data_IF_187448296753
#
_entry.id   IF_187448296753
#
_cell.length_a   1.000
_cell.length_b   1.000
_cell.length_c   1.000
_cell.angle_alpha   90.00
_cell.angle_beta   90.00
_cell.angle_gamma   90.00
#
_symmetry.space_group_name_H-M   'P 1'
#
loop_
_entity.id
_entity.type
_entity.pdbx_description
1 polymer ?
#
# COMPACT_ATOMS: atom_id res chain seq x y z
N UNK A 1 8.49 16.05 8.88
CA UNK A 1 7.90 17.32 8.58
C UNK A 1 7.25 18.07 7.11
N UNK A 2 8.29 18.03 5.69
CA UNK A 2 8.10 18.81 4.88
C UNK A 2 7.57 17.42 3.82
N UNK A 3 7.89 16.25 4.13
CA UNK A 3 7.12 14.85 3.11
C UNK A 3 5.83 14.28 3.70
N UNK A 4 5.52 14.69 5.00
CA UNK A 4 4.40 14.49 5.32
C UNK A 4 3.08 15.66 5.06
N UNK A 5 3.55 16.95 5.14
CA UNK A 5 2.72 17.93 4.49
C UNK A 5 2.57 17.66 2.53
N UNK A 6 3.46 17.24 2.04
CA UNK A 6 3.42 16.79 0.89
C UNK A 6 2.66 15.92 0.36
N UNK A 7 2.74 14.49 1.43
CA UNK A 7 1.58 13.45 1.02
C UNK A 7 0.29 14.14 1.36
N UNK A 8 -0.07 14.93 2.25
CA UNK A 8 -0.78 15.15 2.85
C UNK A 8 -1.89 16.16 1.02
N UNK A 9 -0.85 17.47 0.60
CA UNK A 9 -0.93 18.20 -0.56
C UNK A 9 -1.53 17.37 -1.61
N UNK A 10 -0.64 16.18 -1.80
CA UNK A 10 -1.28 15.03 -3.06
C UNK A 10 -2.51 14.70 -2.79
N UNK A 11 -3.06 14.03 -1.47
CA UNK A 11 -4.14 13.25 -0.78
C UNK A 11 -5.50 14.24 -1.08
N UNK A 12 -5.09 15.34 -0.84
CA UNK A 12 -6.29 16.53 -0.98
C UNK A 12 -6.75 17.38 -2.23
N UNK A 13 -5.07 17.02 -3.21
CA UNK A 13 -5.07 18.25 -4.75
C UNK A 13 -4.95 17.42 -5.40
N UNK A 14 -4.30 15.94 -5.55
CA UNK A 14 -3.80 15.18 -6.04
C UNK A 14 -2.24 15.45 -7.22
N UNK A 15 -1.84 14.71 -7.31
CA UNK A 15 0.08 15.08 -7.78
C UNK A 15 -0.54 16.22 -8.66
N UNK A 16 -1.16 16.38 -10.00
CA UNK A 16 -0.74 17.09 -11.12
C UNK A 16 -0.64 18.54 -10.25
N UNK A 17 -1.67 18.96 -9.45
CA UNK A 17 -1.82 20.26 -8.03
C UNK A 17 -0.63 20.73 -7.50
N UNK A 18 0.26 19.74 -6.76
CA UNK A 18 1.42 19.82 -6.25
C UNK A 18 2.35 21.21 -6.56
N UNK A 19 2.67 21.49 -5.89
CA UNK A 19 3.23 23.23 -6.03
C UNK A 19 4.13 23.25 -4.96
N UNK A 20 5.75 23.43 -5.09
CA UNK A 20 6.60 23.91 -3.69
C UNK A 20 6.10 25.03 -3.33
N UNK A 21 5.22 25.62 -3.31
CA UNK A 21 4.84 26.62 -2.80
C UNK A 21 3.76 26.34 -1.89
N UNK A 22 3.01 25.35 -2.64
CA UNK A 22 2.01 25.31 -1.87
C UNK A 22 1.98 24.05 -0.33
N UNK A 23 3.25 22.78 -0.79
CA UNK A 23 4.09 22.07 0.24
C UNK A 23 4.69 22.98 1.33
N UNK A 24 5.23 24.03 0.48
CA UNK A 24 5.83 25.16 1.58
C UNK A 24 4.84 25.73 2.45
N UNK A 25 4.18 25.99 1.92
CA UNK A 25 2.82 26.78 3.40
C UNK A 25 1.95 25.62 3.75
N UNK A 26 1.97 24.24 3.64
CA UNK A 26 1.37 23.27 4.45
C UNK A 26 2.22 22.58 5.41
N UNK A 27 3.37 22.63 5.11
CA UNK A 27 4.95 22.20 6.24
C UNK A 27 5.18 23.48 7.23
N UNK A 28 4.68 24.85 6.52
CA UNK A 28 4.97 25.72 7.72
C UNK A 28 6.47 25.94 7.32
N UNK A 29 6.85 26.10 6.58
CA UNK A 29 8.53 26.25 6.22
C UNK A 29 7.96 27.58 5.24
N UNK A 30 9.66 28.68 5.02
CA UNK A 30 9.53 29.19 4.15
C UNK A 30 10.29 28.78 2.54
N UNK A 31 9.30 29.71 1.58
CA UNK A 31 9.66 28.64 0.42
C UNK A 31 11.63 28.77 0.14
N UNK A 32 12.44 29.69 0.67
CA UNK A 32 13.22 29.51 0.35
C UNK A 32 14.22 28.06 1.23
N UNK A 33 13.63 27.99 2.13
CA UNK A 33 14.26 26.58 2.95
C UNK A 33 13.53 25.98 2.31
N UNK A 34 12.65 25.46 1.42
CA UNK A 34 11.84 24.53 0.97
C UNK A 34 12.71 23.87 -0.52
N UNK A 35 12.90 25.10 -1.22
CA UNK A 35 13.60 25.51 -2.20
C UNK A 35 15.09 24.51 -2.12
N UNK A 36 15.38 24.97 -1.24
CA UNK A 36 17.08 24.24 -0.66
C UNK A 36 17.35 23.32 -0.27
N UNK A 37 16.05 22.42 0.04
CA UNK A 37 15.86 20.78 0.24
C UNK A 37 15.51 20.39 -0.81
N UNK A 38 14.66 21.14 -1.65
CA UNK A 38 13.61 20.26 -2.86
C UNK A 38 14.04 21.40 -4.11
N UNK A 39 14.99 21.37 -4.93
CA UNK A 39 15.41 22.89 -5.80
C UNK A 39 13.97 22.39 -7.07
N UNK A 40 13.39 21.27 -7.23
CA UNK A 40 12.81 21.16 -8.24
C UNK A 40 11.53 19.84 -7.86
N UNK A 41 10.10 19.89 -8.56
CA UNK A 41 8.99 19.44 -7.75
C UNK A 41 9.83 18.08 -7.96
N UNK A 42 10.00 17.52 -9.20
CA UNK A 42 10.58 15.94 -9.22
C UNK A 42 11.45 15.76 -8.58
N UNK A 43 12.48 16.46 -7.47
CA UNK A 43 13.72 16.07 -6.32
C UNK A 43 12.04 15.96 -5.26
N UNK A 44 11.35 16.73 -5.35
CA UNK A 44 10.63 16.66 -3.97
C UNK A 44 9.43 15.49 -4.25
N UNK A 45 9.11 15.17 -5.31
CA UNK A 45 8.26 13.67 -5.81
C UNK A 45 9.54 12.70 -5.85
N UNK A 46 10.82 12.00 -5.94
CA UNK A 46 11.22 11.13 -5.97
C UNK A 46 11.71 11.00 -4.08
N UNK A 47 11.88 12.01 -3.08
CA UNK A 47 11.46 12.03 -1.64
C UNK A 47 10.28 11.28 -1.30
N UNK A 48 9.58 11.56 -1.73
CA UNK A 48 8.33 11.30 -1.16
C UNK A 48 8.04 10.16 -1.42
N UNK A 49 8.61 9.42 -2.39
CA UNK A 49 8.29 7.79 -2.80
C UNK A 49 9.22 7.01 -1.69
N UNK A 50 10.16 7.59 -1.40
CA UNK A 50 11.33 6.54 -0.09
C UNK A 50 10.43 6.86 1.26
N UNK A 51 9.64 8.26 1.11
CA UNK A 51 9.05 8.44 2.75
C UNK A 51 7.73 7.33 2.37
N UNK A 52 6.77 7.30 2.01
CA UNK A 52 5.79 6.07 1.20
C UNK A 52 6.62 4.53 1.77
N UNK A 53 7.49 4.34 1.09
CA UNK A 53 8.21 2.88 1.65
C UNK A 53 7.97 3.01 3.08
N UNK A 54 8.93 3.81 3.34
CA UNK A 54 9.01 4.06 5.01
C UNK A 54 8.00 3.81 5.97
N UNK A 55 6.66 4.69 5.21
CA UNK A 55 5.55 4.70 6.27
C UNK A 55 4.58 3.24 5.97
N UNK A 56 4.47 2.68 4.63
CA UNK A 56 4.31 1.14 4.40
C UNK A 56 4.96 0.64 5.36
N UNK A 57 6.49 0.19 5.46
CA UNK A 57 7.17 -0.59 6.32
C UNK A 57 6.54 -0.45 7.76
N UNK A 58 6.71 0.57 8.29
CA UNK A 58 6.33 1.02 9.97
C UNK A 58 4.93 0.35 10.48
N UNK A 59 4.27 1.00 9.13
CA UNK A 59 2.76 0.27 9.36
C UNK A 59 2.14 -0.71 9.12
N UNK A 60 3.03 -1.66 8.05
CA UNK A 60 3.26 -3.00 8.38
C UNK A 60 3.55 -3.26 9.36
N UNK A 61 4.80 -3.19 9.91
CA UNK A 61 5.32 -3.41 11.12
C UNK A 61 4.23 -3.62 12.53
N UNK A 62 3.57 -2.20 12.39
CA UNK A 62 2.90 -1.75 13.54
C UNK A 62 1.64 -3.08 13.76
N UNK A 63 0.53 -2.87 12.64
CA UNK A 63 -0.84 -3.68 12.52
C UNK A 63 -0.17 -5.48 12.78
N UNK A 64 1.03 -5.98 12.27
CA UNK A 64 1.61 -7.42 12.40
C UNK A 64 1.94 -7.38 13.95
N UNK A 65 2.90 -6.48 14.61
CA UNK A 65 2.88 -6.70 15.72
C UNK A 65 1.82 -7.25 17.09
N UNK A 66 0.78 -6.87 17.40
CA UNK A 66 -0.26 -7.15 17.89
C UNK A 66 -0.55 -8.56 18.10
N UNK A 67 -0.06 -9.53 16.80
CA UNK A 67 -0.48 -10.87 16.63
C UNK A 67 0.76 -11.51 16.65
N UNK A 68 0.68 -12.68 17.35
CA UNK A 68 1.43 -13.94 17.35
C UNK A 68 1.56 -15.23 16.91
N UNK A 69 -0.02 -15.26 15.67
CA UNK A 69 0.04 -16.25 14.82
C UNK A 69 0.44 -15.82 13.71
N UNK A 70 1.11 -16.66 12.56
CA UNK A 70 1.58 -16.15 11.36
C UNK A 70 -0.30 -16.22 10.52
N UNK A 71 -1.03 -16.65 10.63
CA UNK A 71 -2.27 -16.60 10.47
C UNK A 71 -2.93 -15.10 10.67
N UNK A 72 -2.89 -15.13 11.98
CA UNK A 72 -3.38 -13.69 12.04
C UNK A 72 -2.61 -12.64 11.77
N UNK A 73 -0.80 -12.47 11.89
CA UNK A 73 -0.07 -11.00 11.12
C UNK A 73 -0.26 -11.17 9.62
N UNK A 74 -0.55 -12.42 9.10
CA UNK A 74 -1.33 -12.38 7.64
C UNK A 74 -2.63 -11.52 7.37
N UNK A 75 -3.37 -12.00 8.12
CA UNK A 75 -4.73 -11.22 8.21
C UNK A 75 -5.00 -9.41 8.45
N UNK A 76 -4.32 -9.42 9.20
CA UNK A 76 -3.88 -8.02 9.79
C UNK A 76 -3.25 -7.21 8.47
N UNK A 77 -2.10 -8.01 7.75
CA UNK A 77 -1.21 -7.66 6.47
C UNK A 77 -2.63 -7.03 5.33
N UNK A 78 -3.19 -8.24 5.13
CA UNK A 78 -3.86 -8.16 4.13
C UNK A 78 -4.97 -7.27 4.22
N UNK A 79 -5.75 -7.09 5.28
CA UNK A 79 -6.43 -5.59 6.59
C UNK A 79 -6.24 -4.33 5.61
N UNK A 80 -4.24 -4.37 6.06
CA UNK A 80 -3.65 -3.23 6.25
C UNK A 80 -3.58 -2.93 4.54
N UNK A 81 -3.14 -3.89 3.39
CA UNK A 81 -2.94 -3.56 2.42
C UNK A 81 -4.00 -2.31 1.58
N UNK A 82 -5.31 -3.38 1.87
CA UNK A 82 -6.84 -2.82 1.18
C UNK A 82 -6.85 -1.33 1.63
N UNK A 83 -6.26 -1.08 3.22
CA UNK A 83 -6.59 0.54 3.58
C UNK A 83 -5.85 1.59 3.42
N UNK A 84 -4.56 0.75 3.33
CA UNK A 84 -3.29 2.04 3.30
C UNK A 84 -3.79 2.70 2.28
N UNK A 85 -3.82 1.78 0.98
CA UNK A 85 -4.12 2.84 -0.32
C UNK A 85 -4.81 3.90 -0.30
N UNK A 86 -6.35 3.65 0.21
CA UNK A 86 -7.24 4.53 0.26
C UNK A 86 -6.40 5.83 1.29
N UNK A 87 -5.15 6.06 1.68
CA UNK A 87 -4.86 7.13 1.89
C UNK A 87 -3.78 8.06 1.73
N UNK A 88 -3.26 7.29 -0.05
CA UNK A 88 -2.34 7.51 -0.35
C UNK A 88 -2.78 9.04 -1.26
N UNK A 89 -3.71 8.72 -2.21
CA UNK A 89 -4.08 9.89 -3.17
C UNK A 89 -5.47 10.48 -3.30
N UNK A 90 -6.01 10.36 -2.56
CA UNK A 90 -7.49 10.91 -2.58
C UNK A 90 -8.51 10.02 -3.22
N UNK A 91 -9.72 10.27 -3.55
CA UNK A 91 -10.55 8.98 -4.02
C UNK A 91 -10.39 9.16 -5.39
N UNK A 92 -9.75 9.68 -6.19
CA UNK A 92 -9.81 9.45 -7.44
C UNK A 92 -8.26 9.62 -8.36
N UNK A 93 -7.42 8.71 -8.00
CA UNK A 93 -6.20 8.88 -8.41
C UNK A 93 -5.58 8.41 -9.98
N UNK A 94 -6.61 8.36 -11.16
CA UNK A 94 -6.55 7.92 -11.94
C UNK A 94 -7.21 9.18 -12.93
N UNK A 95 -8.36 9.93 -12.45
CA UNK A 95 -8.53 11.21 -12.82
C UNK A 95 -7.50 12.36 -12.42
N UNK A 96 -7.01 12.29 -11.31
CA UNK A 96 -6.58 13.39 -10.84
C UNK A 96 -4.75 13.23 -11.89
N UNK A 97 -4.25 12.30 -12.22
CA UNK A 97 -3.00 11.94 -12.28
C UNK A 97 -2.77 10.83 -12.73
N UNK A 98 -3.24 10.09 -14.23
CA UNK A 98 -2.82 8.61 -14.59
C UNK A 98 -1.85 8.07 -14.62
N UNK A 99 -0.81 8.99 -14.92
CA UNK A 99 0.59 8.76 -15.28
C UNK A 99 1.51 8.43 -14.09
N UNK A 100 1.10 9.44 -12.98
CA UNK A 100 1.98 9.58 -11.60
C UNK A 100 1.43 8.35 -10.95
N UNK A 101 0.01 7.98 -10.93
CA UNK A 101 -1.00 6.80 -10.16
C UNK A 101 0.22 5.54 -10.72
N UNK A 102 0.11 5.17 -12.04
CA UNK A 102 1.15 4.11 -12.65
C UNK A 102 2.07 3.88 -12.31
N UNK A 103 3.02 5.28 -12.31
CA UNK A 103 4.11 5.17 -12.43
C UNK A 103 4.93 5.06 -11.06
N UNK A 104 3.87 5.43 -9.80
CA UNK A 104 4.22 5.56 -8.54
C UNK A 104 3.63 4.14 -7.90
N UNK A 105 2.83 3.34 -8.34
CA UNK A 105 2.89 1.99 -8.48
C UNK A 105 4.24 0.55 -8.67
N UNK A 106 4.30 1.43 -10.36
CA UNK A 106 5.16 0.10 -10.57
C UNK A 106 6.72 0.57 -9.68
N UNK A 107 6.91 1.99 -9.12
CA UNK A 107 8.13 2.02 -8.51
C UNK A 107 7.94 1.40 -6.85
N UNK A 108 6.70 1.16 -6.35
CA UNK A 108 6.72 0.85 -5.16
C UNK A 108 7.02 -0.80 -5.12
N UNK A 109 6.00 -1.31 -6.05
CA UNK A 109 5.75 -2.67 -6.15
C UNK A 109 6.80 -3.59 -5.82
N UNK A 110 8.03 -3.58 -6.14
CA UNK A 110 9.21 -4.57 -5.91
C UNK A 110 9.69 -4.62 -4.28
N UNK A 111 9.87 -3.25 -4.18
CA UNK A 111 10.15 -2.73 -2.57
C UNK A 111 9.06 -3.27 -1.42
N UNK A 112 7.53 -3.02 -2.00
CA UNK A 112 6.63 -3.13 -1.12
C UNK A 112 6.70 -4.85 -1.05
N UNK A 113 6.76 -5.40 -2.40
CA UNK A 113 7.35 -7.13 -1.64
C UNK A 113 8.30 -7.61 -0.98
N UNK A 114 9.82 -7.54 -0.98
CA UNK A 114 10.83 -7.68 -0.37
C UNK A 114 10.28 -7.11 1.29
N UNK A 115 9.55 -6.03 1.17
CA UNK A 115 9.15 -5.92 2.74
C UNK A 115 8.15 -7.00 3.30
N UNK A 116 6.94 -7.22 2.21
CA UNK A 116 6.15 -8.48 2.70
C UNK A 116 6.25 -9.50 3.01
N UNK A 117 7.48 -9.98 2.29
CA UNK A 117 8.29 -11.35 2.15
C UNK A 117 8.98 -11.59 3.97
N UNK A 118 9.86 -10.28 3.76
CA UNK A 118 10.61 -9.57 5.04
C UNK A 118 9.86 -9.74 6.81
N UNK A 119 8.89 -9.19 6.73
CA UNK A 119 7.73 -9.34 7.42
C UNK A 119 6.79 -10.30 8.07
N UNK A 120 6.98 -10.56 7.08
CA UNK A 120 5.86 -12.08 6.67
C UNK A 120 6.39 -13.47 6.80
N UNK A 121 7.57 -13.76 6.39
CA UNK A 121 7.99 -14.65 6.02
C UNK A 121 7.38 -16.16 6.80
N UNK A 122 6.86 -16.20 7.98
CA UNK A 122 6.64 -17.70 8.36
C UNK A 122 4.94 -18.00 7.49
N UNK A 123 4.59 -16.35 7.97
CA UNK A 123 3.30 -16.15 7.65
C UNK A 123 2.41 -16.89 5.73
N UNK A 124 3.62 -16.01 4.81
CA UNK A 124 3.60 -16.53 3.91
C UNK A 124 3.46 -17.68 3.46
N UNK A 125 4.98 -18.82 4.33
CA UNK A 125 4.60 -19.98 4.23
C UNK A 125 3.96 -21.15 4.39
N UNK A 126 2.52 -20.12 4.89
CA UNK A 126 1.29 -21.19 5.11
C UNK A 126 0.41 -21.23 4.07
N UNK A 127 0.68 -20.09 3.35
CA UNK A 127 -0.31 -19.79 2.32
C UNK A 127 -0.32 -21.25 1.23
N UNK A 128 -1.74 -21.56 0.97
CA UNK A 128 -1.51 -22.87 0.55
C UNK A 128 -0.20 -23.53 -0.67
N UNK A 129 -0.61 -22.08 -1.83
CA UNK A 129 0.34 -22.39 -2.68
C UNK A 129 1.63 -22.17 -2.95
N UNK A 130 2.05 -21.71 -1.72
CA UNK A 130 3.48 -21.79 -1.29
C UNK A 130 4.22 -23.22 -0.81
N UNK A 131 2.73 -23.57 -0.10
CA UNK A 131 3.25 -24.99 0.80
C UNK A 131 3.15 -26.14 -0.59
N UNK A 132 2.50 -26.05 -0.99
CA UNK A 132 2.26 -27.15 -2.24
C UNK A 132 3.69 -26.80 -3.58
N UNK A 133 3.93 -25.49 -3.28
CA UNK A 133 5.25 -25.04 -4.11
C UNK A 133 4.93 -25.04 -5.50
N UNK A 134 3.99 -24.45 -5.91
CA UNK A 134 3.35 -23.92 -6.70
C UNK A 134 3.59 -22.55 -7.17
N UNK A 135 3.56 -21.53 -5.93
CA UNK A 135 4.40 -20.48 -6.10
C UNK A 135 5.55 -20.21 -4.90
N UNK A 136 6.32 -18.80 -5.36
CA UNK A 136 7.14 -18.48 -4.32
C UNK A 136 6.49 -17.81 -3.03
N UNK A 137 6.50 -17.71 -2.13
CA UNK A 137 6.33 -16.42 -1.17
C UNK A 137 6.54 -15.02 -2.00
N UNK A 138 7.56 -14.67 -2.68
CA UNK A 138 7.92 -13.44 -3.72
C UNK A 138 6.26 -12.99 -4.59
N UNK A 139 6.08 -14.25 -5.15
CA UNK A 139 5.28 -14.79 -6.10
C UNK A 139 3.70 -13.88 -5.15
N UNK A 140 3.47 -14.97 -4.12
CA UNK A 140 2.30 -14.41 -3.73
C UNK A 140 2.21 -12.83 -3.16
N UNK A 141 3.18 -12.75 -2.50
CA UNK A 141 3.18 -11.09 -1.73
C UNK A 141 3.31 -10.24 -2.81
N UNK A 142 3.50 -10.96 -4.21
CA UNK A 142 3.21 -9.76 -5.36
C UNK A 142 1.41 -10.23 -5.77
N UNK A 143 1.37 -10.79 -5.82
CA UNK A 143 -0.15 -11.51 -6.07
C UNK A 143 -0.86 -10.13 -5.20
N UNK A 144 -0.99 -10.64 -3.95
CA UNK A 144 -1.47 -9.83 -3.03
C UNK A 144 -1.56 -8.12 -3.15
N UNK A 145 -0.10 -7.53 -3.62
CA UNK A 145 -0.12 -6.46 -3.71
C UNK A 145 -0.76 -5.99 -5.03
N UNK A 146 -0.48 -6.88 -6.23
CA UNK A 146 -1.50 -6.54 -7.62
C UNK A 146 -2.90 -6.43 -7.06
N UNK A 147 -3.23 -7.09 -6.34
CA UNK A 147 -4.77 -7.20 -6.16
C UNK A 147 -5.12 -5.69 -5.68
N UNK A 148 -4.66 -5.12 -4.42
CA UNK A 148 -4.68 -4.20 -4.00
C UNK A 148 -4.29 -3.03 -4.70
N UNK A 149 -2.90 -3.17 -5.62
CA UNK A 149 -3.05 -1.89 -6.72
C UNK A 149 -4.56 -1.91 -7.26
N UNK A 150 -5.18 -3.15 -7.46
CA UNK A 150 -5.96 -2.77 -8.61
C UNK A 150 -7.64 -2.45 -8.07
N UNK A 151 -7.57 -2.82 -6.86
CA UNK A 151 -8.57 -1.82 -6.11
C UNK A 151 -8.66 -0.25 -5.85
N UNK A 152 -7.00 0.00 -5.71
CA UNK A 152 -6.43 1.26 -5.61
C UNK A 152 -6.99 2.35 -6.95
N UNK A 153 -7.20 1.64 -7.66
CA UNK A 153 -6.86 2.39 -9.85
C UNK A 153 -8.39 2.33 -9.94
N UNK A 154 -9.12 1.02 -9.67
CA UNK A 154 -10.61 0.84 -9.72
C UNK A 154 -11.08 0.56 -8.58
N UNK A 155 -11.44 1.28 -7.76
CA UNK A 155 -12.34 0.90 -6.46
C UNK A 155 -13.45 0.37 -6.27
N UNK A 156 -13.39 -0.90 -5.61
CA UNK A 156 -15.08 -1.67 -5.81
C UNK A 156 -15.79 -1.28 -4.89
N UNK A 157 -16.86 -1.22 -4.81
CA UNK A 157 -18.36 -0.70 -4.28
C UNK A 157 -17.62 -1.68 -2.56
N UNK A 158 -18.02 -2.76 -2.64
CA UNK A 158 -17.76 -3.39 -1.20
C UNK A 158 -16.18 -3.59 -1.07
N UNK A 159 -15.29 -2.99 -0.27
CA UNK A 159 -14.28 -3.28 0.32
C UNK A 159 -13.71 -4.82 1.31
N UNK A 160 -14.38 -4.72 1.99
CA UNK A 160 -14.75 -6.38 2.28
C UNK A 160 -14.70 -7.50 1.37
N UNK A 161 -15.36 -6.76 0.44
CA UNK A 161 -15.60 -8.61 -0.61
C UNK A 161 -13.63 -8.51 -1.25
N UNK A 162 -13.11 -7.45 -1.52
CA UNK A 162 -11.39 -7.80 -2.08
C UNK A 162 -10.65 -8.58 -0.84
N UNK A 163 -11.14 -8.07 0.34
CA UNK A 163 -10.16 -8.38 1.73
C UNK A 163 -10.92 -10.20 1.52
N UNK A 164 -12.24 -10.45 1.15
CA UNK A 164 -12.59 -12.07 1.41
C UNK A 164 -11.79 -12.88 0.47
N UNK A 165 -11.76 -12.54 -0.39
CA UNK A 165 -11.29 -12.71 -1.79
C UNK A 165 -9.64 -13.26 -1.33
N UNK A 166 -9.71 -11.91 -0.90
CA UNK A 166 -7.10 -11.91 -0.54
C UNK A 166 -7.01 -13.28 0.75
N UNK A 167 -8.27 -13.06 1.41
CA UNK A 167 -8.05 -14.32 2.63
C UNK A 167 -8.72 -15.26 2.24
N UNK A 168 -9.49 -15.68 1.16
CA UNK A 168 -9.65 -17.23 0.48
C UNK A 168 -8.52 -17.27 -0.16
N UNK A 169 -7.81 -16.41 -0.67
CA UNK A 169 -6.43 -16.84 -1.56
C UNK A 169 -5.32 -17.42 -0.36
N UNK A 170 -5.35 -16.33 0.60
CA UNK A 170 -4.15 -17.11 1.78
C UNK A 170 -4.77 -18.11 2.40
N UNK A 171 -5.54 -19.13 2.30
CA UNK A 171 -6.00 -19.93 3.33
C UNK A 171 -6.85 -19.33 4.66
N UNK A 172 -7.40 -18.29 4.88
CA UNK A 172 -7.42 -17.88 5.50
C UNK A 172 -9.04 -17.51 5.66
N UNK A 173 -9.47 -18.05 4.97
CA UNK A 173 -11.46 -17.92 5.19
C UNK A 173 -11.62 -19.25 6.29
N UNK A 174 -12.76 -18.79 6.97
CA UNK A 174 -13.30 -19.78 7.26
C UNK A 174 -13.52 -20.90 6.54
N UNK A 175 -13.44 -21.86 6.78
CA UNK A 175 -14.70 -22.75 6.04
C UNK A 175 -15.91 -22.82 6.52
N UNK A 176 -17.07 -22.45 6.00
CA UNK A 176 -18.14 -22.65 6.53
C UNK A 176 -18.94 -23.96 5.98
N UNK A 177 -19.14 -25.02 7.03
CA UNK A 177 -19.67 -26.37 6.55
C UNK A 177 -20.61 -26.08 5.44
N UNK A 178 -20.37 -26.10 4.25
CA UNK A 178 -20.91 -26.13 3.49
C UNK A 178 -22.38 -27.47 3.54
N UNK A 179 -23.60 -26.56 3.71
CA UNK A 179 -25.11 -26.74 4.12
C UNK A 179 -25.26 -27.73 3.05
N UNK A 180 -24.89 -29.16 3.13
CA UNK A 180 -25.63 -30.02 2.32
C UNK A 180 -27.36 -30.03 2.14
N UNK A 181 -28.00 -28.98 1.18
CA UNK A 181 -29.16 -29.49 1.25
C UNK A 181 -29.35 -30.51 0.67
N UNK A 182 -29.79 -31.31 1.02
CA UNK A 182 -30.51 -32.51 0.49
C UNK A 182 -32.02 -32.68 -0.22
#
# INVERSE_FOLDING_TARGET
MILAATRRTIAERGPGKLTLSAVAAAAGVSRPTLYRWFPTKDDLLAAISGYEEEQFDLGLQQVIATHRTPARKLDAALRYLVTYLDGLMGPDPIGADPHFALRSLARSLPVQVESLVRLLDDALQQVPAVRSGELSRAQVAELFLRVAFSHYLVPHPEPEVLLAILRSFAGLARRSPIRATG
#
